data_IF_727336484501
#
_entry.id   IF_727336484501
#
_cell.length_a   1.000
_cell.length_b   1.000
_cell.length_c   1.000
_cell.angle_alpha   90.00
_cell.angle_beta   90.00
_cell.angle_gamma   90.00
#
_symmetry.space_group_name_H-M   'P 1'
#
loop_
_entity.id
_entity.type
_entity.pdbx_description
1 polymer ?
#
# COMPACT_ATOMS: atom_id res chain seq x y z
N UNK A 1 -6.38 13.79 -13.38
CA UNK A 1 -6.03 12.49 -12.30
C UNK A 1 -4.39 12.21 -12.82
N UNK A 2 -3.90 12.47 -11.39
CA UNK A 2 -2.15 12.34 -11.47
C UNK A 2 -2.25 10.35 -11.12
N UNK A 3 -2.13 9.67 -12.12
CA UNK A 3 -1.45 8.41 -10.94
C UNK A 3 -0.05 8.67 -10.53
N UNK A 4 0.06 8.61 -9.22
CA UNK A 4 1.32 8.29 -8.44
C UNK A 4 1.14 6.62 -9.37
N UNK A 5 1.83 6.31 -9.57
CA UNK A 5 2.89 5.15 -10.13
C UNK A 5 4.13 5.08 -9.05
N UNK A 6 4.12 3.73 -7.90
CA UNK A 6 5.01 3.36 -7.45
C UNK A 6 6.22 3.24 -8.62
N UNK A 7 7.10 4.14 -8.85
CA UNK A 7 8.17 4.25 -9.89
C UNK A 7 9.44 3.52 -8.45
N UNK A 8 9.56 2.61 -8.57
CA UNK A 8 10.37 1.74 -7.42
C UNK A 8 10.05 0.89 -6.20
N UNK A 9 10.59 0.40 -5.20
CA UNK A 9 10.25 -0.38 -4.40
C UNK A 9 9.09 -0.41 -3.71
N UNK A 10 8.28 -1.77 -3.86
CA UNK A 10 7.14 -1.23 -3.04
C UNK A 10 7.16 -1.83 -1.66
N UNK A 11 7.73 -1.43 -1.27
CA UNK A 11 8.46 -1.89 0.71
C UNK A 11 7.80 -0.33 1.31
N UNK A 12 7.10 -0.94 2.55
CA UNK A 12 6.61 0.00 3.09
C UNK A 12 7.10 -0.45 4.49
N UNK A 13 8.07 0.52 4.96
CA UNK A 13 8.30 0.35 6.44
C UNK A 13 7.55 1.12 7.99
N UNK A 14 6.77 0.77 8.85
CA UNK A 14 6.31 1.47 9.34
C UNK A 14 7.36 1.93 10.67
N UNK A 15 7.06 3.11 11.24
CA UNK A 15 7.46 3.71 12.06
C UNK A 15 8.40 2.81 13.56
N UNK A 16 7.70 1.71 13.83
CA UNK A 16 8.53 0.62 14.41
C UNK A 16 9.46 -0.06 13.33
N UNK A 17 9.75 -0.16 12.40
CA UNK A 17 11.34 -0.84 11.87
C UNK A 17 9.99 -2.21 11.02
N UNK A 18 9.06 -2.16 10.94
CA UNK A 18 8.61 -2.98 10.71
C UNK A 18 8.16 -3.16 9.06
N UNK A 19 8.47 -3.87 7.91
CA UNK A 19 8.61 -3.81 6.51
C UNK A 19 7.46 -4.77 6.00
N UNK A 20 6.77 -4.23 5.09
CA UNK A 20 5.85 -4.64 4.20
C UNK A 20 6.11 -4.41 2.83
N UNK A 21 5.78 -5.54 1.70
CA UNK A 21 5.94 -5.87 0.59
C UNK A 21 3.97 -5.81 0.34
N UNK A 22 4.32 -4.45 -0.78
CA UNK A 22 2.95 -3.90 -1.40
C UNK A 22 2.72 -4.81 -2.53
N UNK A 23 1.53 -5.46 -2.63
CA UNK A 23 1.38 -5.69 -4.33
C UNK A 23 0.39 -5.09 -4.90
N UNK A 24 0.15 -4.53 -6.17
CA UNK A 24 -0.46 -3.57 -6.62
C UNK A 24 -0.85 -4.47 -8.16
N UNK A 25 -0.45 -5.71 -8.41
CA UNK A 25 -1.03 -6.59 -9.59
C UNK A 25 -2.53 -6.46 -9.89
N UNK A 26 -3.58 -6.46 -8.53
CA UNK A 26 -4.75 -6.75 -8.82
C UNK A 26 -5.60 -5.28 -8.64
N UNK A 27 -4.81 -4.52 -8.37
CA UNK A 27 -5.65 -3.22 -7.10
C UNK A 27 -4.76 -1.85 -7.45
N UNK A 28 -5.47 -1.08 -7.84
CA UNK A 28 -5.36 0.55 -7.70
C UNK A 28 -4.65 1.23 -6.43
N UNK A 29 -3.73 0.60 -6.44
CA UNK A 29 -3.00 1.43 -4.57
C UNK A 29 -2.92 2.61 -4.89
N UNK A 30 -2.61 3.69 -4.10
CA UNK A 30 -2.06 4.84 -4.04
C UNK A 30 -1.89 5.28 -2.73
N UNK A 31 -0.65 6.41 -2.62
CA UNK A 31 -0.55 6.28 -0.89
C UNK A 31 -0.68 7.86 -0.85
N UNK A 32 -1.97 8.37 -0.28
CA UNK A 32 -1.54 10.19 -0.25
C UNK A 32 -1.68 10.79 1.33
N UNK A 33 -0.26 10.87 1.30
CA UNK A 33 0.44 11.11 2.45
C UNK A 33 0.71 9.94 3.31
N UNK A 34 -0.47 10.11 4.70
CA UNK A 34 -0.37 9.42 5.51
C UNK A 34 -1.57 7.79 5.31
N UNK A 35 -2.42 8.15 4.79
CA UNK A 35 -3.42 7.44 4.04
C UNK A 35 -3.21 6.67 2.77
N UNK A 36 -3.62 5.43 2.64
CA UNK A 36 -3.78 4.29 1.63
C UNK A 36 -5.18 4.48 0.76
N UNK A 37 -4.77 4.45 -0.37
CA UNK A 37 -6.46 4.28 -1.19
C UNK A 37 -6.60 3.16 -2.11
N UNK A 38 -6.82 2.08 -1.80
CA UNK A 38 -7.22 0.70 -2.71
C UNK A 38 -8.78 0.81 -3.72
N UNK A 39 -8.22 1.07 -4.77
CA UNK A 39 -9.66 1.14 -5.55
C UNK A 39 -10.32 2.48 -5.42
N UNK A 40 -10.15 3.22 -5.52
CA UNK A 40 -10.72 4.57 -5.08
C UNK A 40 -11.33 4.42 -3.59
N UNK A 41 -10.94 3.67 -2.58
CA UNK A 41 -11.61 3.91 -1.18
C UNK A 41 -10.28 3.72 -0.06
N UNK A 42 -10.86 5.10 0.78
CA UNK A 42 -9.89 4.99 1.94
C UNK A 42 -9.52 3.58 2.60
N UNK A 43 -8.54 2.87 3.40
CA UNK A 43 -7.77 1.38 3.57
C UNK A 43 -6.55 2.04 4.59
N UNK A 44 -6.46 1.44 5.44
CA UNK A 44 -5.70 0.93 6.43
C UNK A 44 -4.59 0.04 5.98
N UNK A 45 -3.45 -0.08 6.54
CA UNK A 45 -2.50 -1.18 6.31
C UNK A 45 -3.06 -2.43 6.59
N UNK A 46 -3.88 -2.55 7.96
CA UNK A 46 -4.38 -3.42 8.15
C UNK A 46 -5.47 -4.11 7.11
N UNK A 47 -6.29 -3.44 6.35
CA UNK A 47 -7.02 -3.99 6.02
C UNK A 47 -6.02 -4.67 4.64
N UNK A 48 -5.51 -3.69 4.08
CA UNK A 48 -4.49 -4.23 3.22
C UNK A 48 -3.77 -5.36 3.47
N UNK A 49 -3.38 -5.82 4.81
CA UNK A 49 -2.99 -7.18 5.19
C UNK A 49 -4.11 -8.37 4.57
N UNK A 50 -5.39 -7.91 4.91
CA UNK A 50 -5.92 -8.64 5.43
C UNK A 50 -6.88 -9.36 3.74
N UNK A 51 -6.31 -7.92 2.68
CA UNK A 51 -6.73 -8.45 1.12
C UNK A 51 -5.69 -8.91 0.71
N UNK A 52 -4.44 -9.44 1.22
CA UNK A 52 -3.14 -9.93 0.91
C UNK A 52 -2.56 -9.05 -0.34
N UNK A 53 -2.89 -7.97 -0.33
CA UNK A 53 -2.56 -6.60 -0.79
C UNK A 53 -1.01 -6.57 -0.08
N UNK A 54 -0.70 -6.66 1.18
CA UNK A 54 0.68 -6.26 2.19
C UNK A 54 0.87 -7.89 2.81
N UNK A 55 2.44 -7.39 2.24
CA UNK A 55 2.94 -8.93 3.48
C UNK A 55 3.84 -8.87 3.94
N UNK A 56 3.81 -8.67 5.23
CA UNK A 56 5.15 -8.64 6.10
C UNK A 56 6.31 -9.10 5.55
N UNK A 57 7.72 -8.35 5.32
CA UNK A 57 8.89 -9.10 5.03
C UNK A 57 10.07 -8.91 6.71
#
# INVERSE_FOLDING_TARGET
>A
MRTFNFIGDTTYTTREGISYRIDNKEHNIQRVGKSWVVDGKASSLEEMVKMGIAKKI
#
